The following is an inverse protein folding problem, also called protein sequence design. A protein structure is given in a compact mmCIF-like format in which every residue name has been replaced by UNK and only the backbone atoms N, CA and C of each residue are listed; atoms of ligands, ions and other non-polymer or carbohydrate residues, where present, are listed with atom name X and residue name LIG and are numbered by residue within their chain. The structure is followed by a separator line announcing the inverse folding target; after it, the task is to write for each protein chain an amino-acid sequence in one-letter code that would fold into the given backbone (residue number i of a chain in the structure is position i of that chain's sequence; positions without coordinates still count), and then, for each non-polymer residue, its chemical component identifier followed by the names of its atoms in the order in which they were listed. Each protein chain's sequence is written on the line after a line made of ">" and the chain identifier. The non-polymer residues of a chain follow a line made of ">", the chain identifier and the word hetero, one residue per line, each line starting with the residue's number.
data_IF_443635142744
#
_entry.id   IF_443635142744
#
_cell.length_a   1.000
_cell.length_b   1.000
_cell.length_c   1.000
_cell.angle_alpha   90.00
_cell.angle_beta   90.00
_cell.angle_gamma   90.00
#
_symmetry.space_group_name_H-M   'P 1'
#
loop_
_entity.id
_entity.type
_entity.pdbx_description
1 polymer ?
#
# COMPACT_ATOMS: atom_id res chain seq x y z
N UNK A 1 -26.99 14.70 8.28
CA UNK A 1 -25.78 15.08 8.42
C UNK A 1 -24.85 14.31 7.36
N UNK A 2 -24.04 14.89 6.83
CA UNK A 2 -23.13 14.43 6.34
C UNK A 2 -21.81 14.21 6.78
N UNK A 3 -21.65 12.40 5.93
CA UNK A 3 -20.19 11.65 6.17
C UNK A 3 -19.10 12.44 5.89
N UNK A 4 -18.04 12.71 6.21
CA UNK A 4 -16.57 12.56 5.28
C UNK A 4 -16.26 11.83 4.21
N UNK A 5 -14.93 12.08 3.51
CA UNK A 5 -14.84 11.26 2.72
C UNK A 5 -14.35 9.74 3.50
N UNK A 6 -13.70 9.89 4.60
CA UNK A 6 -13.02 8.93 5.00
C UNK A 6 -14.03 8.01 5.26
N UNK A 7 -15.44 8.68 6.43
CA UNK A 7 -16.07 8.16 7.12
C UNK A 7 -16.95 7.49 6.12
N UNK A 8 -17.55 7.98 4.61
CA UNK A 8 -17.95 7.61 3.56
C UNK A 8 -17.48 6.31 3.11
N UNK A 9 -15.84 5.89 3.17
CA UNK A 9 -15.31 5.07 3.10
C UNK A 9 -15.15 3.95 3.83
N UNK A 10 -15.26 3.75 5.18
CA UNK A 10 -15.55 3.28 5.98
C UNK A 10 -17.16 2.38 6.18
N UNK A 11 -18.12 3.56 6.20
CA UNK A 11 -19.42 2.93 5.78
C UNK A 11 -19.38 1.83 4.71
N UNK A 12 -18.96 2.23 3.50
CA UNK A 12 -19.56 1.42 2.28
C UNK A 12 -18.28 0.54 2.24
N UNK A 13 -16.86 0.35 3.03
CA UNK A 13 -16.61 -1.11 3.56
C UNK A 13 -17.47 -1.96 3.61
N UNK A 14 -17.82 -1.74 5.16
CA UNK A 14 -18.70 -2.57 5.77
C UNK A 14 -19.82 -2.82 5.83
N UNK A 15 -20.70 -2.31 4.36
CA UNK A 15 -21.70 -2.49 3.98
C UNK A 15 -21.66 -3.36 2.97
N UNK A 16 -20.63 -2.98 2.37
CA UNK A 16 -19.87 -4.62 1.15
C UNK A 16 -19.63 -5.55 1.69
N UNK A 17 -18.80 -5.71 3.02
CA UNK A 17 -18.02 -6.86 3.59
C UNK A 17 -19.28 -7.46 4.49
N UNK A 18 -20.33 -7.30 4.98
CA UNK A 18 -21.12 -7.55 5.86
C UNK A 18 -22.69 -7.75 5.58
N UNK A 19 -22.98 -7.06 4.41
CA UNK A 19 -24.11 -6.99 3.56
C UNK A 19 -24.46 -7.48 2.62
N UNK A 20 -24.34 -6.59 1.57
CA UNK A 20 -23.69 -7.21 -0.08
C UNK A 20 -23.06 -6.28 -1.06
N UNK A 21 -21.93 -6.62 -1.59
CA UNK A 21 -21.24 -5.76 -1.75
C UNK A 21 -21.73 -5.33 -3.40
N UNK A 22 -21.90 -4.26 -3.56
CA UNK A 22 -22.59 -3.45 -4.54
C UNK A 22 -21.84 -2.72 -5.25
N UNK A 23 -22.06 -2.58 -6.26
CA UNK A 23 -21.13 -1.47 -7.72
C UNK A 23 -21.50 0.33 -6.91
N UNK A 24 -22.87 0.43 -7.06
CA UNK A 24 -23.31 1.63 -6.22
C UNK A 24 -23.19 1.89 -4.85
N UNK A 25 -22.72 0.92 -4.17
CA UNK A 25 -22.31 1.55 -2.33
C UNK A 25 -20.33 1.47 -2.78
N UNK A 26 -19.75 0.56 -3.30
CA UNK A 26 -18.61 0.64 -3.16
C UNK A 26 -17.52 1.89 -3.92
N UNK A 27 -18.18 2.57 -4.73
CA UNK A 27 -18.01 3.59 -5.59
C UNK A 27 -17.37 5.24 -4.13
N UNK A 28 -17.99 4.77 -3.20
CA UNK A 28 -18.01 5.66 -1.98
C UNK A 28 -16.41 4.96 -0.96
N UNK A 29 -15.86 4.03 -1.78
CA UNK A 29 -14.60 3.82 -0.91
C UNK A 29 -13.27 4.21 -1.83
N UNK A 30 -13.37 5.30 -1.40
CA UNK A 30 -12.07 5.84 -2.34
C UNK A 30 -10.63 6.84 -1.15
N UNK A 31 -10.69 6.32 0.24
CA UNK A 31 -9.97 6.42 1.16
C UNK A 31 -8.69 4.96 0.91
N UNK A 32 -7.78 5.40 0.97
CA UNK A 32 -6.56 4.34 0.65
C UNK A 32 -6.23 3.48 1.90
N UNK A 33 -6.25 3.33 2.79
CA UNK A 33 -6.87 2.38 4.08
C UNK A 33 -8.03 1.67 4.11
N UNK A 34 -8.95 2.37 3.97
CA UNK A 34 -10.30 1.47 3.75
C UNK A 34 -10.46 0.69 2.01
N UNK A 35 -9.74 1.42 1.07
CA UNK A 35 -9.20 0.42 -0.57
C UNK A 35 -8.32 -0.57 -0.25
N UNK A 36 -7.21 -0.33 0.40
CA UNK A 36 -6.75 -1.63 1.07
C UNK A 36 -7.38 -2.82 1.53
N UNK A 37 -8.27 -2.49 2.47
CA UNK A 37 -8.98 -3.43 3.17
C UNK A 37 -10.05 -4.31 2.22
N UNK A 38 -10.97 -3.69 1.58
CA UNK A 38 -11.76 -3.89 0.99
C UNK A 38 -11.27 -4.82 0.05
N UNK A 39 -9.68 -4.41 -0.96
CA UNK A 39 -9.16 -5.55 -1.74
C UNK A 39 -8.39 -6.82 -1.02
N UNK A 40 -8.13 -6.35 0.19
CA UNK A 40 -7.87 -7.90 1.20
C UNK A 40 -8.97 -8.21 1.58
N UNK A 41 -9.68 -8.07 1.80
CA UNK A 41 -11.38 -9.01 2.95
C UNK A 41 -12.30 -9.39 1.59
N UNK A 42 -12.66 -8.54 1.22
CA UNK A 42 -13.84 -8.71 0.11
C UNK A 42 -13.55 -9.44 -1.84
N UNK A 43 -12.95 -8.55 -2.21
CA UNK A 43 -12.13 -8.41 -4.07
C UNK A 43 -11.42 -7.55 -4.28
N UNK A 44 -10.36 -8.26 -4.90
CA UNK A 44 -9.06 -6.98 -5.12
C UNK A 44 -9.76 -6.90 -6.83
N UNK A 45 -10.41 -5.66 -6.54
CA UNK A 45 -10.90 -4.71 -8.27
C UNK A 45 -9.95 -3.73 -8.50
N UNK A 46 -9.97 -3.40 -9.51
CA UNK A 46 -8.94 -2.04 -9.99
C UNK A 46 -9.85 -0.79 -9.88
N UNK A 47 -10.49 -0.97 -10.03
CA UNK A 47 -10.96 0.52 -9.60
C UNK A 47 -11.34 0.71 -7.92
N UNK A 48 -11.23 -0.23 -6.99
CA UNK A 48 -11.01 0.01 -6.08
C UNK A 48 -9.54 0.25 -5.43
N UNK A 49 -8.28 -0.54 -6.21
CA UNK A 49 -6.69 -0.25 -5.57
C UNK A 49 -6.24 0.48 -6.64
N UNK A 50 -7.14 1.22 -7.25
CA UNK A 50 -6.47 2.81 -7.64
C UNK A 50 -6.26 3.92 -7.05
N UNK A 51 -7.25 3.76 -5.61
CA UNK A 51 -6.92 4.47 -4.86
C UNK A 51 -5.80 4.71 -3.56
N UNK A 52 -5.33 3.23 -3.74
CA UNK A 52 -4.23 3.27 -3.00
C UNK A 52 -2.90 3.58 -3.39
N UNK A 53 -2.66 5.21 -3.01
CA UNK A 53 -1.75 6.17 -3.77
C UNK A 53 -0.78 6.47 -2.60
N UNK A 54 -0.88 5.86 -0.93
CA UNK A 54 0.01 6.58 -0.07
C UNK A 54 1.16 4.91 0.44
N UNK A 55 2.14 5.20 0.71
CA UNK A 55 3.39 4.27 0.62
C UNK A 55 3.27 3.32 1.69
N UNK A 56 2.34 3.30 2.79
CA UNK A 56 2.09 2.53 4.51
C UNK A 56 1.34 1.60 3.06
N UNK A 57 -0.15 2.02 2.73
CA UNK A 57 -0.97 1.02 1.80
C UNK A 57 -0.80 0.50 1.07
N UNK A 58 0.02 1.06 0.23
CA UNK A 58 0.72 0.45 -1.18
C UNK A 58 1.41 -0.92 -0.65
N UNK A 59 2.57 -0.35 0.35
CA UNK A 59 3.44 -1.78 0.65
C UNK A 59 2.50 -2.83 1.59
N UNK A 60 1.57 -2.49 1.97
CA UNK A 60 0.76 -3.76 3.40
C UNK A 60 -0.23 -4.15 2.15
N UNK A 61 -0.41 -3.35 0.33
CA UNK A 61 -1.42 -4.53 -0.22
C UNK A 61 -0.22 -4.78 -1.27
N UNK A 62 0.81 -4.82 -1.00
CA UNK A 62 1.28 -5.55 -2.07
C UNK A 62 2.43 -6.67 -1.25
N UNK A 63 2.19 -6.88 0.23
CA UNK A 63 2.64 -7.77 1.13
C UNK A 63 1.31 -8.69 1.20
N UNK A 64 0.04 -8.03 0.88
CA UNK A 64 -0.83 -9.28 1.81
C UNK A 64 -2.10 -9.34 0.35
N UNK A 65 -1.96 -8.63 -0.46
CA UNK A 65 -2.69 -8.88 -1.91
C UNK A 65 -2.39 -9.39 -3.02
N UNK A 66 -1.51 -8.71 -3.59
CA UNK A 66 -0.74 -8.58 -4.68
C UNK A 66 0.34 -8.00 -4.67
N UNK A 67 1.82 -8.43 -5.12
CA UNK A 67 2.88 -7.51 -5.71
C UNK A 67 2.90 -6.78 -7.05
N UNK A 68 1.87 -5.93 -7.29
CA UNK A 68 1.72 -5.25 -8.56
C UNK A 68 2.59 -3.69 -8.86
N UNK A 69 2.81 -3.85 -9.81
CA UNK A 69 3.90 -2.93 -9.88
C UNK A 69 3.06 -1.18 -10.22
N UNK A 70 1.69 -1.58 -10.66
CA UNK A 70 1.23 -0.25 -10.66
C UNK A 70 0.27 0.77 -9.42
N UNK A 71 0.72 -0.93 -8.23
CA UNK A 71 0.72 -0.33 -6.93
C UNK A 71 2.24 0.15 -6.09
N UNK A 72 3.19 -0.90 -6.43
CA UNK A 72 4.38 -0.56 -5.64
C UNK A 72 5.47 0.89 -5.98
N UNK A 73 4.71 0.95 -7.00
CA UNK A 73 5.11 2.45 -7.41
C UNK A 73 4.98 3.87 -6.73
N UNK A 74 3.95 3.77 -5.93
CA UNK A 74 3.73 4.19 -4.37
C UNK A 74 4.33 4.20 -3.21
N UNK A 75 5.14 3.27 -3.52
CA UNK A 75 6.08 3.14 -2.45
C UNK A 75 7.52 3.79 -2.79
N UNK A 76 7.38 5.05 -2.27
CA UNK A 76 8.21 6.16 -2.05
C UNK A 76 9.07 6.43 -0.84
N UNK A 77 8.73 6.22 0.03
CA UNK A 77 9.35 6.87 1.70
C UNK A 77 10.18 5.70 1.81
N UNK A 78 11.32 6.24 2.63
CA UNK A 78 12.55 5.51 3.01
C UNK A 78 12.11 3.95 3.71
N UNK A 79 10.93 4.64 4.69
CA UNK A 79 11.20 3.52 6.12
C UNK A 79 10.22 2.16 4.61
N UNK A 80 9.46 2.69 3.90
CA UNK A 80 8.26 1.37 3.86
C UNK A 80 9.35 1.05 2.43
N UNK A 81 9.92 1.98 1.50
CA UNK A 81 10.99 1.12 0.57
C UNK A 81 11.66 0.02 1.22
N UNK A 82 12.36 0.21 2.56
CA UNK A 82 13.17 -0.47 3.34
C UNK A 82 12.58 -1.79 3.39
N UNK A 83 11.34 -1.77 3.94
CA UNK A 83 10.19 -2.90 4.38
C UNK A 83 9.80 -3.58 3.18
N UNK A 84 9.00 -3.13 2.03
CA UNK A 84 9.29 -3.55 0.69
C UNK A 84 10.67 -4.68 0.60
N UNK A 85 11.57 -4.08 0.46
CA UNK A 85 12.78 -4.74 0.04
C UNK A 85 13.15 -5.53 0.87
N UNK A 86 12.89 -5.69 2.33
CA UNK A 86 13.28 -6.95 3.06
C UNK A 86 12.25 -7.69 3.26
N UNK A 87 10.87 -7.24 3.25
CA UNK A 87 9.78 -8.73 3.45
C UNK A 87 9.44 -9.12 2.04
N UNK A 88 9.46 -8.06 0.80
CA UNK A 88 8.92 -8.54 -0.02
C UNK A 88 9.51 -9.04 -1.54
N UNK A 89 10.53 -7.85 -1.70
CA UNK A 89 11.39 -8.49 -3.33
C UNK A 89 12.72 -7.32 -2.97
N UNK A 90 13.93 -7.01 -3.21
CA UNK A 90 14.72 -6.66 -3.44
C UNK A 90 14.86 -5.74 -4.37
N UNK A 91 14.22 -4.88 -5.02
CA UNK A 91 14.22 -4.23 -6.82
C UNK A 91 14.58 -2.41 -6.66
N UNK A 92 15.25 -2.64 -7.46
CA UNK A 92 16.16 -1.37 -7.40
C UNK A 92 15.51 -0.11 -7.76
N UNK A 93 13.86 -0.31 -7.96
CA UNK A 93 13.06 0.97 -8.42
C UNK A 93 12.84 0.81 -7.18
N UNK A 94 12.77 0.48 -6.13
CA UNK A 94 12.22 0.45 -4.72
C UNK A 94 13.61 1.05 -4.14
N UNK A 95 14.65 -0.18 -3.97
CA UNK A 95 15.59 0.48 -3.11
C UNK A 95 16.25 1.64 -3.26
N UNK A 96 16.21 2.31 -4.28
CA UNK A 96 16.34 3.96 -4.93
C UNK A 96 15.87 5.42 -4.19
N UNK A 97 14.49 4.47 -3.34
CA UNK A 97 13.44 5.78 -2.36
C UNK A 97 14.35 5.49 -0.84
N UNK A 98 15.56 4.34 -0.69
CA UNK A 98 15.82 4.38 0.54
C UNK A 98 16.76 5.15 0.82
N UNK A 99 16.70 6.77 1.03
CA UNK A 99 17.47 7.90 1.18
C UNK A 99 17.85 8.43 2.57
N UNK A 100 17.04 8.26 3.73
CA UNK A 100 17.12 8.49 4.90
C UNK A 100 18.33 7.27 5.36
N UNK A 101 19.55 7.90 6.21
CA UNK A 101 20.43 7.19 6.84
C UNK A 101 20.33 6.11 7.37
N UNK A 102 19.54 6.28 8.43
CA UNK A 102 19.11 5.00 9.38
C UNK A 102 18.53 3.59 9.02
N UNK A 103 17.76 4.15 7.96
CA UNK A 103 16.83 2.92 6.94
C UNK A 103 17.99 2.36 5.73
N UNK A 104 18.76 3.34 5.08
CA UNK A 104 19.97 3.04 4.44
C UNK A 104 20.84 1.54 5.01
N UNK A 105 21.45 2.18 6.59
CA UNK A 105 22.25 1.18 6.98
C UNK A 105 21.40 0.17 7.45
N UNK A 106 20.15 -0.04 7.91
CA UNK A 106 19.31 -1.20 8.13
C UNK A 106 19.34 -2.21 6.61
N UNK A 107 19.16 -1.58 5.89
CA UNK A 107 19.40 -1.94 4.37
C UNK A 107 20.17 -2.87 4.18
N UNK A 108 21.62 -1.98 4.83
CA UNK A 108 22.79 -3.08 4.28
C UNK A 108 22.69 -3.96 4.79
N UNK A 109 22.53 -3.98 6.43
CA UNK A 109 22.75 -5.26 7.57
C UNK A 109 21.74 -6.46 7.33
N UNK A 110 20.39 -5.36 7.02
CA UNK A 110 18.98 -6.70 6.93
C UNK A 110 19.13 -7.16 5.61
N UNK A 111 19.22 -6.64 4.12
CA UNK A 111 18.83 -6.82 3.30
C UNK A 111 19.95 -7.30 2.16
N UNK A 112 21.10 -6.30 1.86
CA UNK A 112 22.34 -6.52 1.36
C UNK A 112 23.40 -5.55 1.39
N UNK A 113 24.49 -5.47 1.32
CA UNK A 113 25.34 -4.45 1.52
C UNK A 113 25.67 -4.10 0.17
N UNK A 114 25.04 -2.95 0.12
CA UNK A 114 25.20 -2.24 -1.07
C UNK A 114 26.09 -0.80 -1.33
N UNK A 115 27.01 -0.44 -1.92
CA UNK A 115 27.87 1.24 -1.70
C UNK A 115 26.90 2.03 -2.22
N UNK A 116 25.54 1.86 -3.31
CA UNK A 116 24.89 3.12 -3.23
C UNK A 116 23.86 3.39 -2.58
N UNK A 117 23.64 2.29 -1.38
CA UNK A 117 22.31 2.17 -0.52
C UNK A 117 23.30 3.30 0.70
N UNK A 118 24.49 2.57 0.66
CA UNK A 118 25.40 2.92 2.27
C UNK A 118 26.17 4.37 2.02
N UNK A 119 26.05 4.82 3.35
CA UNK A 119 25.84 6.66 3.02
C UNK A 119 26.77 6.58 4.25
#
# INVERSE_FOLDING_TARGET
>A
MWLNPEEMSKWAYYYCKDIKDKPEIRIYITNPYWSYSYCRDIKDRLNIRKNITDSCWAYYYCSEVKDRPEIRKYITNSLWSYNYCKQIKDRPEIRKNITESSWACDYCKEVKDRPEIRK
#
